data_IF_097877425051
#
_entry.id   IF_097877425051
#
_cell.length_a   1.000
_cell.length_b   1.000
_cell.length_c   1.000
_cell.angle_alpha   90.00
_cell.angle_beta   90.00
_cell.angle_gamma   90.00
#
_symmetry.space_group_name_H-M   'P 1'
#
loop_
_entity.id
_entity.type
_entity.pdbx_description
1 polymer ?
#
# COMPACT_ATOMS: atom_id res chain seq x y z
N UNK A 1 -20.66 83.76 26.08
CA UNK A 1 -19.62 83.85 25.24
C UNK A 1 -18.43 82.83 25.34
N UNK A 2 -18.63 81.48 26.23
CA UNK A 2 -17.16 80.70 26.38
C UNK A 2 -16.98 79.42 26.44
N UNK A 3 -18.13 78.96 26.39
CA UNK A 3 -18.54 77.93 26.50
C UNK A 3 -18.59 76.83 25.03
N UNK A 4 -18.77 77.62 23.70
CA UNK A 4 -18.92 77.12 22.45
C UNK A 4 -17.63 77.21 21.72
N UNK A 5 -16.31 77.56 22.50
CA UNK A 5 -15.56 77.58 22.10
C UNK A 5 -14.13 76.34 22.04
N UNK A 6 -14.75 76.33 23.24
CA UNK A 6 -13.81 74.90 23.98
C UNK A 6 -14.55 73.25 22.99
N UNK A 7 -15.73 73.71 22.86
CA UNK A 7 -16.24 72.29 21.93
C UNK A 7 -15.49 72.10 20.58
N UNK A 8 -15.43 73.08 19.75
CA UNK A 8 -14.69 72.71 18.60
C UNK A 8 -13.70 72.88 18.27
N UNK A 9 -12.60 73.21 19.66
CA UNK A 9 -11.26 72.68 19.60
C UNK A 9 -11.26 70.84 20.22
N UNK A 10 -12.27 70.76 21.03
CA UNK A 10 -12.04 69.40 20.92
C UNK A 10 -12.75 68.50 20.06
N UNK A 11 -13.70 68.82 19.30
CA UNK A 11 -14.25 68.81 17.68
C UNK A 11 -12.55 68.37 17.12
N UNK A 12 -12.01 69.41 16.26
CA UNK A 12 -10.90 69.49 15.95
C UNK A 12 -10.04 68.61 16.12
N UNK A 13 -9.63 68.18 17.80
CA UNK A 13 -8.35 67.66 17.87
C UNK A 13 -8.94 66.15 18.02
N UNK A 14 -10.35 65.68 18.50
CA UNK A 14 -10.43 64.72 18.05
C UNK A 14 -10.72 64.10 16.43
N UNK A 15 -11.04 64.76 15.40
CA UNK A 15 -10.69 64.92 13.84
C UNK A 15 -9.82 64.76 14.06
N UNK A 16 -8.59 64.93 14.12
CA UNK A 16 -6.86 65.03 13.88
C UNK A 16 -6.50 63.75 14.55
N UNK A 17 -6.67 62.61 15.00
CA UNK A 17 -6.69 61.68 16.27
C UNK A 17 -7.62 60.57 15.54
N UNK A 18 -8.55 60.86 14.31
CA UNK A 18 -9.12 59.46 13.41
C UNK A 18 -8.53 59.70 11.97
N UNK A 19 -7.75 60.94 11.71
CA UNK A 19 -7.08 61.19 10.17
C UNK A 19 -5.95 60.61 10.52
N UNK A 20 -4.81 59.76 11.05
CA UNK A 20 -4.03 59.03 11.22
C UNK A 20 -4.09 57.23 10.43
N UNK A 21 -4.91 57.02 9.61
CA UNK A 21 -4.90 55.80 9.25
C UNK A 21 -5.21 55.90 7.23
N UNK A 22 -3.95 57.15 7.35
CA UNK A 22 -4.19 57.06 5.80
C UNK A 22 -3.06 55.21 4.99
N UNK A 23 -4.25 54.22 4.92
CA UNK A 23 -4.53 53.29 4.54
C UNK A 23 -2.52 52.25 4.97
N UNK A 24 -2.98 51.53 5.45
CA UNK A 24 -1.84 50.35 4.97
C UNK A 24 -2.96 49.52 4.68
N UNK A 25 -2.43 49.79 3.87
CA UNK A 25 -2.18 49.06 2.36
C UNK A 25 -1.31 48.01 2.42
N UNK A 26 -2.40 46.66 3.22
CA UNK A 26 -1.48 45.12 2.84
C UNK A 26 -1.54 44.58 1.53
N UNK A 27 -0.23 44.66 0.88
CA UNK A 27 -0.43 44.39 -0.56
C UNK A 27 -1.24 42.96 -0.46
N UNK A 28 -2.30 42.83 -1.13
CA UNK A 28 -2.41 41.69 -1.68
C UNK A 28 -1.67 40.69 -2.24
N UNK A 29 -1.27 39.50 -1.55
CA UNK A 29 -0.40 38.55 -2.29
C UNK A 29 -0.78 37.79 -2.82
N UNK A 30 -2.40 37.42 -3.03
CA UNK A 30 -3.08 36.23 -3.11
C UNK A 30 -2.68 35.76 -5.30
N UNK A 31 -2.44 34.40 -4.84
CA UNK A 31 -2.17 33.88 -6.52
C UNK A 31 -4.07 33.56 -7.01
N UNK A 32 -3.72 33.71 -8.42
CA UNK A 32 -4.84 33.63 -9.58
C UNK A 32 -5.25 31.58 -8.87
N UNK A 33 -4.10 30.88 -9.22
CA UNK A 33 -4.36 29.24 -8.87
C UNK A 33 -4.92 28.96 -7.57
N UNK A 34 -6.12 28.54 -7.19
CA UNK A 34 -6.86 28.48 -5.93
C UNK A 34 -7.06 26.34 -6.05
N UNK A 35 -6.77 26.00 -7.29
CA UNK A 35 -6.69 24.59 -7.70
C UNK A 35 -5.85 24.26 -8.56
N UNK A 36 -5.06 23.00 -7.93
CA UNK A 36 -3.86 22.21 -9.24
C UNK A 36 -3.82 20.67 -9.05
N UNK A 37 -4.05 20.39 -10.47
CA UNK A 37 -3.76 18.61 -10.22
C UNK A 37 -2.51 18.33 -10.88
N UNK A 38 -2.33 17.84 -10.31
CA UNK A 38 -0.22 16.97 -11.11
C UNK A 38 -0.12 15.54 -11.11
N UNK A 39 0.50 15.18 -11.88
CA UNK A 39 0.83 13.96 -12.69
C UNK A 39 1.54 13.19 -11.58
N UNK A 40 1.07 12.11 -10.91
CA UNK A 40 1.49 11.06 -9.66
C UNK A 40 2.94 10.37 -10.67
N UNK A 41 3.31 10.30 -11.60
CA UNK A 41 4.55 10.41 -12.42
C UNK A 41 5.53 10.88 -12.48
N UNK A 42 5.39 12.25 -11.91
CA UNK A 42 6.70 12.92 -11.36
C UNK A 42 5.89 14.35 -12.54
N UNK A 43 5.61 15.46 -11.63
CA UNK A 43 5.25 17.03 -12.31
C UNK A 43 6.16 18.23 -11.57
N UNK A 44 5.93 19.84 -11.99
CA UNK A 44 6.17 20.70 -11.68
C UNK A 44 5.65 21.52 -11.72
N UNK A 45 4.92 22.02 -10.66
CA UNK A 45 3.93 23.45 -11.26
C UNK A 45 4.93 24.36 -9.91
N UNK A 46 4.90 25.76 -11.12
CA UNK A 46 5.36 27.06 -9.79
C UNK A 46 4.01 27.79 -9.85
N UNK A 47 3.52 28.54 -8.72
CA UNK A 47 2.72 29.17 -8.28
C UNK A 47 2.81 30.62 -7.96
N UNK A 48 2.33 31.55 -8.86
CA UNK A 48 3.13 32.68 -8.50
C UNK A 48 2.05 33.52 -7.80
N UNK A 49 2.53 34.41 -6.80
CA UNK A 49 1.77 35.22 -6.05
C UNK A 49 1.88 36.84 -6.50
N UNK A 50 0.81 37.68 -6.26
CA UNK A 50 1.29 39.32 -7.31
C UNK A 50 2.13 39.96 -5.90
N UNK A 51 2.19 39.13 -4.50
CA UNK A 51 3.28 40.22 -3.74
C UNK A 51 4.02 39.24 -3.40
N UNK A 52 5.09 39.63 -2.36
CA UNK A 52 6.20 38.91 -1.69
C UNK A 52 5.71 38.73 -0.11
N UNK A 53 4.09 39.25 0.23
CA UNK A 53 3.83 39.73 1.69
C UNK A 53 3.03 38.86 2.16
N UNK A 54 3.90 37.83 2.57
CA UNK A 54 3.46 36.51 2.84
C UNK A 54 4.57 35.87 3.25
N UNK A 55 4.40 35.23 4.62
CA UNK A 55 5.72 34.39 5.27
C UNK A 55 5.30 33.14 5.75
N UNK A 56 4.33 32.79 5.82
CA UNK A 56 3.34 31.15 6.41
C UNK A 56 3.31 30.59 5.08
N UNK A 57 4.22 29.22 5.35
CA UNK A 57 3.17 28.07 4.51
C UNK A 57 3.12 27.23 5.44
N UNK A 58 1.42 26.73 5.71
CA UNK A 58 1.50 25.64 6.09
C UNK A 58 0.55 24.29 4.91
N UNK A 59 0.67 22.95 5.38
CA UNK A 59 0.14 21.80 4.62
C UNK A 59 -1.04 21.29 5.33
N UNK A 60 -2.06 21.02 4.99
CA UNK A 60 -2.72 19.93 5.73
C UNK A 60 -3.42 19.12 4.57
N UNK A 61 -3.42 17.54 4.92
CA UNK A 61 -3.40 16.39 4.33
C UNK A 61 -4.87 15.72 4.49
N UNK A 62 -5.76 15.66 3.43
CA UNK A 62 -7.12 14.98 3.31
C UNK A 62 -7.18 13.56 3.76
N UNK A 63 -6.04 12.79 3.71
CA UNK A 63 -6.32 11.76 3.84
C UNK A 63 -6.04 11.00 5.48
N UNK A 64 -7.34 10.49 6.31
CA UNK A 64 -7.33 10.56 7.91
C UNK A 64 -6.43 9.00 7.75
N UNK A 65 -6.01 8.28 7.05
CA UNK A 65 -4.86 7.01 7.08
C UNK A 65 -3.34 7.30 7.10
N UNK A 66 -3.55 8.60 6.81
CA UNK A 66 -1.97 9.74 6.53
C UNK A 66 -1.39 10.20 7.85
N UNK A 67 -0.54 8.92 8.44
CA UNK A 67 -0.10 9.31 9.93
C UNK A 67 1.65 9.79 9.87
N UNK A 68 1.83 10.01 8.16
CA UNK A 68 3.93 10.11 7.94
C UNK A 68 3.77 11.74 8.16
N UNK A 69 4.92 12.21 8.83
CA UNK A 69 5.59 13.83 9.21
C UNK A 69 6.22 13.50 7.84
N UNK A 70 6.37 15.75 7.53
CA UNK A 70 7.04 16.03 6.46
C UNK A 70 8.18 16.39 7.35
N UNK A 71 9.68 16.78 6.45
CA UNK A 71 11.08 17.20 7.10
C UNK A 71 10.73 18.73 6.27
N UNK A 72 10.32 19.64 7.67
CA UNK A 72 10.72 20.94 6.82
C UNK A 72 12.37 21.06 7.30
N UNK A 73 13.08 22.09 6.18
CA UNK A 73 14.11 22.56 5.66
C UNK A 73 13.93 24.40 6.18
N UNK A 74 15.27 24.78 6.03
CA UNK A 74 15.06 25.90 5.72
C UNK A 74 15.89 26.36 4.58
N UNK A 75 16.08 27.86 4.28
CA UNK A 75 16.73 28.04 2.69
C UNK A 75 18.26 27.52 2.76
N UNK A 76 18.90 27.32 4.06
CA UNK A 76 20.89 27.15 4.18
C UNK A 76 20.01 25.19 3.97
N UNK A 77 19.26 24.61 3.74
CA UNK A 77 18.83 22.89 3.99
C UNK A 77 19.13 22.33 5.26
N UNK A 78 19.06 23.08 5.79
CA UNK A 78 19.10 22.66 7.19
C UNK A 78 17.93 22.03 7.60
N UNK A 79 17.52 20.93 8.59
CA UNK A 79 16.28 20.23 9.09
C UNK A 79 15.64 21.09 10.15
N UNK A 80 14.90 21.82 10.18
CA UNK A 80 14.36 22.15 11.81
C UNK A 80 13.19 21.68 11.96
N UNK A 81 12.51 20.41 11.28
CA UNK A 81 11.51 19.91 12.15
C UNK A 81 11.05 19.08 11.15
N UNK A 82 10.13 17.79 11.65
CA UNK A 82 10.10 16.74 11.11
C UNK A 82 8.02 16.58 11.99
N UNK A 83 7.35 16.92 11.22
CA UNK A 83 5.78 17.14 11.86
C UNK A 83 5.09 16.72 11.07
N UNK A 84 3.62 16.21 11.81
CA UNK A 84 2.35 15.58 10.68
C UNK A 84 2.12 16.67 10.24
N UNK A 85 1.87 18.26 10.75
CA UNK A 85 1.10 19.35 9.90
C UNK A 85 2.36 20.43 10.14
N UNK A 86 3.23 20.36 8.95
CA UNK A 86 3.90 20.97 9.04
C UNK A 86 3.90 22.65 8.64
N UNK A 87 4.57 23.54 9.11
CA UNK A 87 4.59 25.02 9.06
C UNK A 87 5.86 25.26 8.40
N UNK A 88 6.05 25.95 7.62
CA UNK A 88 7.40 26.82 7.02
C UNK A 88 7.35 28.25 7.43
N UNK A 89 8.40 29.19 8.10
CA UNK A 89 8.20 30.81 8.22
C UNK A 89 9.89 30.83 6.98
N UNK A 90 9.06 32.06 6.29
CA UNK A 90 10.07 32.55 5.21
C UNK A 90 10.56 31.66 4.42
N UNK A 91 11.64 31.65 3.54
CA UNK A 91 12.10 30.42 2.48
C UNK A 91 12.66 29.09 3.17
N UNK A 92 12.62 28.09 2.30
CA UNK A 92 12.77 27.10 2.39
C UNK A 92 11.88 25.81 1.39
N UNK A 93 12.01 24.70 2.63
CA UNK A 93 10.96 23.59 1.68
C UNK A 93 10.29 22.94 3.08
N UNK A 94 9.18 22.24 2.43
CA UNK A 94 8.78 20.94 2.90
C UNK A 94 8.61 19.73 2.26
N UNK A 95 9.28 18.63 2.58
CA UNK A 95 8.99 17.44 1.75
C UNK A 95 8.60 16.40 2.66
N UNK A 96 7.77 15.69 1.92
CA UNK A 96 6.99 14.37 2.02
C UNK A 96 7.70 13.47 1.25
N UNK A 97 7.98 12.55 2.02
CA UNK A 97 9.29 11.24 1.34
C UNK A 97 9.27 9.96 1.76
N UNK A 98 7.45 9.68 1.68
CA UNK A 98 7.31 8.36 2.27
C UNK A 98 7.08 7.29 0.82
N UNK A 99 7.15 6.04 1.49
CA UNK A 99 7.42 4.51 0.87
C UNK A 99 6.23 4.83 -0.23
N UNK A 100 5.19 5.38 -0.81
CA UNK A 100 4.37 5.46 -2.09
C UNK A 100 4.27 7.05 -2.10
N UNK A 101 4.57 7.73 -1.10
CA UNK A 101 4.23 8.93 -2.07
C UNK A 101 5.46 10.40 -1.62
N UNK A 102 6.17 11.06 -3.08
CA UNK A 102 7.13 11.94 -2.36
C UNK A 102 6.84 13.09 -3.34
N UNK A 103 6.74 14.03 -2.61
CA UNK A 103 6.77 15.63 -3.36
C UNK A 103 7.77 16.50 -2.36
N UNK A 104 7.80 17.33 -2.79
CA UNK A 104 8.67 18.89 -2.35
C UNK A 104 7.95 20.33 -2.51
N UNK A 105 7.43 20.89 -1.79
CA UNK A 105 6.87 22.05 -1.68
C UNK A 105 7.99 22.87 -0.88
N UNK A 106 8.81 23.84 -2.18
CA UNK A 106 9.77 24.90 -2.06
C UNK A 106 9.44 26.63 -2.11
N UNK A 107 9.61 27.11 -1.42
CA UNK A 107 9.63 28.23 -1.61
C UNK A 107 11.25 29.16 -1.49
N UNK A 108 11.84 28.98 -2.83
CA UNK A 108 13.37 29.78 -3.09
C UNK A 108 13.08 31.08 -3.35
N UNK A 109 11.71 31.80 -3.93
CA UNK A 109 11.52 33.02 -4.35
C UNK A 109 10.68 33.49 -3.57
N UNK A 110 10.77 34.62 -3.26
CA UNK A 110 9.73 35.44 -2.22
C UNK A 110 7.62 35.50 -2.85
N UNK A 111 7.84 35.31 -3.99
CA UNK A 111 6.67 35.56 -4.83
C UNK A 111 5.81 34.10 -5.62
N UNK A 112 7.08 33.29 -5.33
CA UNK A 112 7.01 31.77 -6.02
C UNK A 112 6.55 30.95 -4.95
N UNK A 113 5.58 29.93 -5.36
CA UNK A 113 6.00 28.76 -4.50
C UNK A 113 6.06 27.77 -5.42
N UNK A 114 7.01 26.62 -5.47
CA UNK A 114 7.48 25.42 -6.64
C UNK A 114 7.03 24.14 -5.99
N UNK A 115 6.15 23.56 -6.61
CA UNK A 115 5.45 21.97 -6.15
C UNK A 115 6.10 20.86 -7.35
N UNK A 116 6.77 20.42 -6.76
CA UNK A 116 7.80 18.88 -7.71
C UNK A 116 7.34 17.70 -6.82
N UNK A 117 6.17 17.37 -7.71
CA UNK A 117 5.91 15.40 -7.28
C UNK A 117 6.97 14.87 -8.38
N UNK A 118 7.57 14.39 -7.13
CA UNK A 118 8.34 12.65 -6.97
C UNK A 118 7.61 12.00 -7.50
N UNK A 119 6.69 11.18 -6.71
CA UNK A 119 5.74 10.13 -7.45
C UNK A 119 4.87 9.90 -6.52
N UNK A 120 3.34 9.59 -6.90
CA UNK A 120 2.31 9.46 -5.91
C UNK A 120 1.60 7.54 -6.73
N UNK A 121 2.77 6.95 -6.20
CA UNK A 121 2.38 5.11 -6.33
C UNK A 121 1.23 4.55 -5.39
N UNK A 122 0.64 5.88 -4.52
CA UNK A 122 -0.77 4.90 -3.94
C UNK A 122 -1.69 4.72 -5.13
N UNK A 123 -3.13 3.54 -4.96
CA UNK A 123 -3.79 3.94 -6.16
C UNK A 123 -5.16 4.78 -6.13
N UNK A 124 -5.03 5.55 -5.10
CA UNK A 124 -6.10 6.69 -5.13
C UNK A 124 -5.00 7.90 -5.17
N UNK A 125 -6.14 9.29 -5.32
CA UNK A 125 -5.55 10.31 -5.74
C UNK A 125 -4.81 10.73 -4.01
N UNK A 126 -3.80 11.75 -4.34
CA UNK A 126 -3.72 12.10 -2.81
C UNK A 126 -3.58 13.82 -2.89
N UNK A 127 -4.61 14.59 -1.90
CA UNK A 127 -4.99 15.83 -1.97
C UNK A 127 -4.81 16.11 -0.76
N UNK A 128 -4.23 17.46 -0.81
CA UNK A 128 -3.68 18.62 0.29
C UNK A 128 -4.18 20.21 -0.07
N UNK A 129 -4.09 20.38 1.21
CA UNK A 129 -4.40 22.10 0.94
C UNK A 129 -3.68 22.45 1.43
N UNK A 130 -2.77 23.54 0.85
CA UNK A 130 -1.86 24.90 1.18
C UNK A 130 -2.60 25.97 1.58
N UNK A 131 -2.12 26.58 2.76
CA UNK A 131 -2.76 27.39 3.56
C UNK A 131 -1.26 28.84 3.45
N UNK A 132 -1.27 29.49 2.60
CA UNK A 132 -0.15 30.48 2.20
C UNK A 132 -0.79 31.49 3.32
N UNK A 133 -0.01 32.01 3.87
CA UNK A 133 -0.34 33.90 4.66
C UNK A 133 0.48 34.61 5.39
N UNK A 134 0.16 35.73 5.71
CA UNK A 134 1.25 36.47 6.48
C UNK A 134 -0.20 36.63 7.80
N UNK A 135 0.11 38.07 8.55
CA UNK A 135 -0.53 38.51 9.70
C UNK A 135 -1.72 38.90 9.69
N UNK A 136 -2.46 39.31 8.69
CA UNK A 136 -3.79 39.96 8.21
C UNK A 136 -4.37 38.73 7.21
N UNK A 137 -4.17 38.40 6.58
CA UNK A 137 -4.40 37.26 5.58
C UNK A 137 -4.05 35.71 5.20
N UNK A 138 -4.54 35.00 4.80
CA UNK A 138 -4.79 33.67 4.53
C UNK A 138 -5.11 33.35 2.87
N UNK A 139 -4.83 32.60 2.25
CA UNK A 139 -5.40 31.93 1.31
C UNK A 139 -5.18 30.11 0.45
N UNK A 140 -6.09 29.70 0.55
CA UNK A 140 -5.84 28.01 0.31
C UNK A 140 -5.80 27.76 -0.77
N UNK A 141 -5.36 26.94 -0.92
CA UNK A 141 -4.60 26.51 -2.54
C UNK A 141 -4.88 24.69 -2.37
N UNK A 142 -6.03 23.94 -3.04
CA UNK A 142 -6.42 22.77 -2.90
C UNK A 142 -5.35 22.37 -4.19
N UNK A 143 -4.83 21.00 -3.82
CA UNK A 143 -3.73 20.14 -4.67
C UNK A 143 -4.04 18.89 -4.87
N UNK A 144 -4.15 18.26 -5.84
CA UNK A 144 -4.55 16.75 -6.49
C UNK A 144 -3.45 16.25 -6.83
N UNK A 145 -2.43 15.49 -6.40
CA UNK A 145 -1.78 14.51 -6.85
C UNK A 145 -2.19 13.44 -7.79
N UNK A 146 -3.06 12.99 -9.05
CA UNK A 146 -3.11 11.83 -9.76
C UNK A 146 -2.09 10.79 -8.81
N UNK A 147 -2.95 9.71 -9.17
CA UNK A 147 -1.92 8.14 -8.66
C UNK A 147 -1.25 8.02 -10.21
N UNK A 148 -0.23 7.74 -9.81
CA UNK A 148 1.07 6.96 -10.87
C UNK A 148 0.71 5.55 -11.79
N UNK A 149 1.21 5.70 -12.87
CA UNK A 149 1.45 4.56 -13.77
C UNK A 149 2.12 3.28 -12.92
N UNK A 150 1.27 2.19 -12.75
CA UNK A 150 1.39 0.63 -12.29
C UNK A 150 2.81 0.51 -12.36
N UNK A 151 3.62 -0.07 -11.30
CA UNK A 151 4.62 -0.91 -11.38
C UNK A 151 4.58 -2.19 -12.42
N UNK A 152 5.27 -2.69 -13.10
CA UNK A 152 5.73 -3.73 -13.91
C UNK A 152 6.49 -4.31 -13.47
N UNK A 153 5.76 -6.31 -12.79
CA UNK A 153 6.72 -6.97 -12.98
C UNK A 153 8.05 -7.49 -13.56
N UNK A 154 9.68 -7.10 -12.94
CA UNK A 154 10.45 -7.62 -14.01
C UNK A 154 10.86 -9.28 -13.08
N UNK A 155 11.29 -9.31 -12.05
CA UNK A 155 11.53 -10.61 -12.25
C UNK A 155 11.01 -10.73 -10.59
N UNK A 156 11.05 -12.44 -10.26
CA UNK A 156 11.14 -12.77 -8.68
C UNK A 156 12.52 -13.43 -8.11
N UNK A 157 12.75 -13.40 -7.75
CA UNK A 157 14.29 -14.33 -6.82
C UNK A 157 13.74 -15.14 -5.70
N UNK A 158 13.56 -16.29 -5.41
CA UNK A 158 13.66 -17.21 -3.81
C UNK A 158 15.08 -17.50 -3.57
N UNK A 159 15.28 -17.64 -2.12
CA UNK A 159 16.51 -17.23 -1.66
C UNK A 159 17.16 -18.63 -0.88
N UNK A 160 15.67 -19.63 -0.62
CA UNK A 160 15.90 -21.30 -0.28
C UNK A 160 15.34 -22.16 -1.22
N UNK A 161 16.25 -23.10 -2.01
CA UNK A 161 15.14 -24.00 -2.76
C UNK A 161 15.86 -25.36 -2.20
N UNK A 162 16.77 -25.29 -0.98
CA UNK A 162 17.60 -26.39 -0.62
C UNK A 162 16.79 -27.70 -0.13
N UNK A 163 16.98 -29.11 -0.44
CA UNK A 163 15.77 -30.66 -0.24
C UNK A 163 15.38 -30.54 1.15
N UNK A 164 15.77 -29.90 1.78
CA UNK A 164 15.78 -29.94 3.43
C UNK A 164 14.72 -28.55 4.06
N UNK A 165 14.49 -28.18 2.73
CA UNK A 165 13.61 -26.61 2.91
C UNK A 165 12.51 -27.18 2.39
N UNK A 166 11.53 -28.38 2.80
CA UNK A 166 10.56 -28.60 2.97
C UNK A 166 10.32 -29.88 3.87
N UNK A 167 9.05 -29.86 4.47
CA UNK A 167 8.60 -31.06 5.43
C UNK A 167 7.10 -31.59 5.01
N UNK A 168 6.98 -32.51 4.99
CA UNK A 168 5.51 -33.55 4.97
C UNK A 168 5.07 -33.67 5.99
N UNK A 169 3.47 -32.56 5.87
CA UNK A 169 2.24 -32.99 6.88
C UNK A 169 1.64 -33.84 6.65
N UNK A 170 0.98 -34.38 7.12
CA UNK A 170 -0.44 -35.30 6.88
C UNK A 170 -1.34 -35.21 8.02
N UNK A 171 -2.32 -34.89 6.87
CA UNK A 171 -3.42 -34.05 7.65
C UNK A 171 -5.09 -35.18 6.89
N UNK A 172 -5.91 -35.24 8.01
CA UNK A 172 -7.11 -36.14 8.21
C UNK A 172 -8.21 -34.80 7.19
N UNK A 173 -8.31 -35.64 6.22
CA UNK A 173 -9.46 -34.80 5.37
C UNK A 173 -10.85 -35.15 5.38
N UNK A 174 -11.04 -36.52 5.27
CA UNK A 174 -12.23 -36.99 5.24
C UNK A 174 -12.49 -38.51 6.32
N UNK A 175 -13.50 -38.57 7.06
CA UNK A 175 -13.50 -39.53 8.30
C UNK A 175 -15.21 -39.95 8.12
N UNK A 176 -15.33 -41.10 7.47
CA UNK A 176 -16.86 -41.94 7.74
C UNK A 176 -16.61 -43.17 8.15
N UNK A 177 -18.02 -43.46 8.60
CA UNK A 177 -18.17 -45.38 8.91
C UNK A 177 -18.75 -45.68 7.71
N UNK A 178 -17.94 -46.99 7.66
CA UNK A 178 -18.71 -47.74 6.44
C UNK A 178 -19.15 -49.42 7.03
N UNK A 179 -21.06 -49.60 7.45
CA UNK A 179 -21.43 -50.89 7.69
C UNK A 179 -21.03 -51.80 6.60
N UNK A 180 -21.12 -52.88 6.38
CA UNK A 180 -20.91 -54.09 5.99
C UNK A 180 -21.90 -55.30 6.44
N UNK A 181 -23.58 -54.99 6.22
CA UNK A 181 -24.42 -56.11 6.99
C UNK A 181 -24.32 -57.95 5.92
N UNK A 182 -23.56 -57.71 5.52
CA UNK A 182 -23.71 -58.84 4.11
C UNK A 182 -22.92 -59.82 4.44
N UNK A 183 -22.79 -61.11 3.95
CA UNK A 183 -21.80 -62.34 3.82
C UNK A 183 -20.63 -62.19 3.64
N UNK A 184 -20.60 -61.17 2.40
CA UNK A 184 -19.41 -61.38 1.46
C UNK A 184 -18.91 -59.64 2.01
N UNK A 185 -17.51 -59.71 1.34
CA UNK A 185 -16.59 -58.32 1.03
C UNK A 185 -17.25 -57.08 0.49
N UNK A 186 -17.95 -56.17 0.96
CA UNK A 186 -18.05 -54.35 0.49
C UNK A 186 -17.04 -53.91 -0.33
N UNK A 187 -17.27 -53.61 -1.45
CA UNK A 187 -16.02 -52.64 -2.09
C UNK A 187 -16.35 -51.35 -1.74
N UNK A 188 -15.90 -50.34 -1.26
CA UNK A 188 -16.01 -48.94 -0.89
C UNK A 188 -14.76 -47.79 -1.57
N UNK A 189 -15.63 -47.54 -2.63
CA UNK A 189 -14.84 -46.55 -3.94
C UNK A 189 -15.01 -45.13 -3.57
N UNK A 190 -13.41 -44.81 -3.42
CA UNK A 190 -12.59 -43.56 -2.90
C UNK A 190 -12.11 -42.65 -4.13
N UNK A 191 -12.46 -41.66 -3.98
CA UNK A 191 -11.82 -40.06 -4.80
C UNK A 191 -10.29 -39.56 -3.61
N UNK A 192 -9.54 -40.37 -2.80
CA UNK A 192 -8.52 -39.58 -2.23
C UNK A 192 -8.25 -38.38 -2.27
N UNK A 193 -8.22 -37.90 -3.43
CA UNK A 193 -8.12 -36.53 -3.54
C UNK A 193 -9.21 -35.40 -3.92
N UNK A 194 -9.94 -35.78 -3.64
CA UNK A 194 -11.78 -35.00 -3.78
C UNK A 194 -11.15 -33.95 -2.99
N UNK A 195 -11.91 -32.72 -3.55
CA UNK A 195 -11.69 -31.35 -2.73
C UNK A 195 -10.44 -31.37 -2.29
N UNK A 196 -9.16 -31.97 -2.63
CA UNK A 196 -7.80 -31.78 -2.28
C UNK A 196 -7.25 -30.26 -3.14
N UNK A 197 -6.51 -29.24 -2.81
CA UNK A 197 -5.77 -28.28 -3.19
C UNK A 197 -4.55 -27.97 -2.88
N UNK A 198 -3.47 -27.44 -4.31
CA UNK A 198 -2.05 -26.75 -3.73
C UNK A 198 -2.71 -25.70 -3.41
N UNK A 199 -1.98 -25.01 -2.34
CA UNK A 199 -2.19 -23.92 -1.69
C UNK A 199 -1.28 -22.80 -1.90
N UNK A 200 -1.57 -21.65 -2.36
CA UNK A 200 -0.24 -20.77 -1.97
C UNK A 200 -0.54 -19.44 -1.76
N UNK A 201 0.23 -18.92 -1.05
CA UNK A 201 0.47 -17.49 -0.67
C UNK A 201 1.38 -16.44 -0.68
N UNK A 202 1.37 -15.24 -0.87
CA UNK A 202 2.18 -14.34 -0.92
C UNK A 202 2.27 -13.90 0.69
N UNK A 203 3.05 -13.13 1.43
CA UNK A 203 3.32 -11.99 2.26
C UNK A 203 4.40 -11.07 1.99
N UNK A 204 4.12 -9.84 1.81
CA UNK A 204 5.02 -8.82 1.89
C UNK A 204 5.36 -8.45 2.99
N UNK A 205 6.65 -8.09 3.48
CA UNK A 205 6.88 -7.61 4.37
C UNK A 205 6.33 -6.04 4.66
N UNK A 206 5.95 -5.14 3.58
CA UNK A 206 5.22 -3.84 3.93
C UNK A 206 3.80 -4.49 3.11
N UNK A 207 2.75 -4.42 3.66
CA UNK A 207 1.37 -5.15 2.80
C UNK A 207 1.11 -4.08 1.93
N UNK A 208 1.38 -2.71 1.74
CA UNK A 208 0.82 -1.89 1.52
C UNK A 208 1.63 -1.77 -0.20
N UNK A 209 2.59 -2.50 -0.18
CA UNK A 209 3.55 -2.54 -1.37
C UNK A 209 2.90 -3.37 -2.69
N UNK A 210 2.29 -4.33 -1.89
CA UNK A 210 0.81 -5.08 -3.57
C UNK A 210 0.24 -3.88 -3.88
N UNK A 211 -0.20 -2.55 -3.90
CA UNK A 211 -0.62 -1.37 -4.49
C UNK A 211 0.55 -1.06 -5.39
N UNK A 212 1.43 -1.05 -5.62
CA UNK A 212 2.43 -0.55 -6.70
C UNK A 212 2.02 -1.11 -8.24
N UNK A 213 1.83 -2.60 -7.96
CA UNK A 213 1.39 -3.38 -8.95
C UNK A 213 -0.03 -2.67 -9.94
N UNK A 214 -0.28 -3.44 -10.82
CA UNK A 214 -1.46 -3.23 -11.40
C UNK A 214 -2.15 -4.39 -11.51
N UNK A 215 -3.67 -4.74 -11.57
CA UNK A 215 -4.31 -5.56 -11.33
C UNK A 215 -3.89 -6.67 -12.58
N UNK A 216 -3.49 -6.27 -13.79
CA UNK A 216 -3.41 -6.96 -14.54
C UNK A 216 -2.09 -7.85 -14.78
N UNK A 217 -2.07 -8.89 -15.54
CA UNK A 217 -0.82 -9.77 -15.41
C UNK A 217 0.27 -9.96 -14.50
N UNK A 218 -0.10 -9.92 -13.68
CA UNK A 218 0.55 -10.14 -12.32
C UNK A 218 1.13 -11.32 -11.84
N UNK A 219 1.84 -12.56 -13.19
CA UNK A 219 1.81 -13.66 -12.73
C UNK A 219 3.06 -14.29 -13.07
N UNK A 220 3.48 -14.78 -11.48
CA UNK A 220 4.99 -15.44 -11.40
C UNK A 220 5.31 -16.74 -11.06
N UNK A 221 6.11 -17.56 -11.81
CA UNK A 221 6.80 -18.74 -11.31
C UNK A 221 7.23 -18.50 -10.24
N UNK A 222 6.21 -20.22 -9.27
CA UNK A 222 6.65 -20.21 -8.26
C UNK A 222 7.67 -21.55 -7.97
N UNK A 223 8.50 -21.51 -7.23
CA UNK A 223 9.09 -23.10 -6.60
C UNK A 223 7.68 -24.35 -6.33
N UNK A 224 8.16 -25.91 -6.82
CA UNK A 224 7.44 -26.33 -6.29
C UNK A 224 7.82 -28.07 -6.15
N UNK A 225 7.85 -28.64 -5.09
CA UNK A 225 8.46 -29.99 -5.15
C UNK A 225 7.70 -31.18 -6.62
N UNK A 226 9.24 -31.34 -6.76
CA UNK A 226 8.92 -32.48 -8.06
C UNK A 226 9.56 -33.30 -7.94
N UNK A 227 9.40 -35.05 -8.14
CA UNK A 227 10.32 -36.37 -7.79
C UNK A 227 10.94 -36.46 -6.66
N UNK A 228 10.18 -35.22 -5.51
CA UNK A 228 11.17 -35.08 -4.19
C UNK A 228 12.28 -34.03 -3.97
N UNK A 229 12.60 -33.35 -5.02
CA UNK A 229 13.16 -32.13 -4.88
C UNK A 229 12.34 -30.27 -5.27
N UNK A 230 12.88 -29.94 -3.80
CA UNK A 230 12.12 -28.25 -4.54
C UNK A 230 12.77 -27.49 -5.62
N UNK A 231 12.24 -27.11 -6.85
CA UNK A 231 12.50 -26.70 -7.62
C UNK A 231 11.60 -25.46 -8.46
N UNK A 232 12.46 -24.67 -9.52
CA UNK A 232 11.36 -23.96 -10.30
C UNK A 232 11.45 -24.70 -11.36
N UNK A 233 10.19 -25.02 -12.23
CA UNK A 233 9.45 -26.04 -12.65
C UNK A 233 8.45 -24.74 -13.65
N UNK A 234 8.23 -23.91 -14.10
CA UNK A 234 7.43 -22.94 -14.64
C UNK A 234 5.85 -22.97 -14.26
N UNK A 235 5.55 -23.51 -12.81
CA UNK A 235 4.41 -23.33 -12.68
C UNK A 235 4.06 -22.34 -12.03
N UNK A 236 2.97 -21.24 -12.51
CA UNK A 236 2.79 -19.64 -12.05
C UNK A 236 1.66 -19.52 -11.70
N UNK A 237 1.79 -18.50 -10.81
CA UNK A 237 0.66 -18.48 -10.03
C UNK A 237 0.56 -16.75 -9.98
N UNK A 238 -0.44 -16.53 -9.53
CA UNK A 238 -0.76 -14.68 -9.43
C UNK A 238 -0.10 -14.38 -8.31
N UNK A 239 0.62 -12.86 -8.32
CA UNK A 239 1.04 -12.37 -7.01
C UNK A 239 0.09 -11.40 -6.27
N UNK A 240 -0.20 -11.98 -5.71
CA UNK A 240 -1.35 -11.38 -4.25
C UNK A 240 -1.46 -12.27 -3.22
N UNK A 241 -1.63 -10.94 -2.04
CA UNK A 241 -1.85 -11.15 -0.54
C UNK A 241 -2.66 -12.23 0.01
N UNK A 242 -3.86 -12.51 -1.54
CA UNK A 242 -4.84 -13.79 -1.37
C UNK A 242 -4.31 -14.90 -1.33
N UNK A 243 -4.39 -16.11 -0.10
CA UNK A 243 -4.81 -17.32 -0.05
C UNK A 243 -5.32 -17.98 -1.87
N UNK A 244 -4.29 -18.43 -2.35
CA UNK A 244 -4.79 -19.40 -4.05
C UNK A 244 -4.94 -20.57 -3.63
N UNK A 245 -6.11 -20.90 -4.57
CA UNK A 245 -6.38 -22.66 -3.99
C UNK A 245 -6.30 -22.83 -5.73
N UNK A 246 -5.32 -23.97 -6.18
CA UNK A 246 -4.59 -24.43 -6.68
C UNK A 246 -5.45 -26.40 -7.62
N UNK A 247 -6.07 -26.13 -8.46
CA UNK A 247 -6.56 -27.51 -8.86
C UNK A 247 -5.70 -28.51 -8.58
N UNK A 248 -5.52 -29.38 -7.93
CA UNK A 248 -4.43 -31.20 -8.31
C UNK A 248 -5.58 -32.10 -8.79
N UNK A 249 -4.57 -32.24 -10.19
CA UNK A 249 -5.37 -32.92 -11.23
C UNK A 249 -5.44 -34.55 -10.89
N UNK A 250 -4.97 -35.03 -9.36
CA UNK A 250 -5.09 -36.37 -9.66
C UNK A 250 -6.97 -36.64 -9.03
N UNK A 251 -7.20 -37.75 -10.38
CA UNK A 251 -8.64 -38.16 -10.07
C UNK A 251 -8.25 -39.54 -10.19
N UNK A 252 -7.68 -40.22 -9.48
CA UNK A 252 -6.95 -41.90 -8.84
C UNK A 252 -8.31 -41.76 -8.26
N UNK A 253 -8.89 -43.37 -8.23
CA UNK A 253 -9.80 -43.69 -7.53
C UNK A 253 -9.38 -45.07 -6.75
N UNK A 254 -9.52 -45.73 -5.87
CA UNK A 254 -9.57 -47.01 -5.09
C UNK A 254 -10.44 -47.44 -4.46
N UNK A 255 -10.32 -48.83 -4.61
CA UNK A 255 -11.58 -49.56 -3.69
C UNK A 255 -11.04 -50.09 -2.09
N UNK A 256 -11.78 -49.48 -1.10
CA UNK A 256 -11.25 -50.45 0.49
C UNK A 256 -12.41 -51.07 0.44
N UNK A 257 -11.77 -52.56 0.61
CA UNK A 257 -12.71 -53.44 0.61
C UNK A 257 -13.09 -53.83 2.43
N UNK A 258 -14.63 -53.79 2.63
CA UNK A 258 -14.93 -53.55 3.99
C UNK A 258 -15.23 -55.34 4.37
N UNK A 259 -14.87 -55.66 4.89
CA UNK A 259 -15.23 -57.27 5.71
C UNK A 259 -16.42 -57.38 6.46
N UNK A 260 -16.92 -59.21 5.85
CA UNK A 260 -18.34 -59.50 6.32
C UNK A 260 -19.05 -59.12 7.54
N UNK A 261 -20.27 -58.46 7.71
CA UNK A 261 -20.45 -58.02 9.10
C UNK A 261 -20.00 -57.62 10.04
N UNK A 262 -18.62 -56.49 9.22
CA UNK A 262 -18.33 -55.54 9.55
C UNK A 262 -18.62 -54.27 9.65
N UNK A 263 -18.52 -53.13 11.35
CA UNK A 263 -18.30 -52.11 11.07
C UNK A 263 -17.04 -50.87 10.59
N UNK A 264 -16.57 -50.82 9.67
CA UNK A 264 -15.07 -49.75 9.52
C UNK A 264 -15.29 -48.10 9.64
N UNK A 265 -14.46 -47.68 10.93
CA UNK A 265 -14.06 -46.08 10.08
C UNK A 265 -13.33 -46.17 9.07
N UNK A 266 -13.55 -45.52 8.28
CA UNK A 266 -12.21 -45.58 7.44
C UNK A 266 -12.29 -43.91 7.36
N UNK A 267 -10.43 -43.58 7.47
CA UNK A 267 -10.08 -41.98 7.31
C UNK A 267 -9.53 -41.76 6.34
N UNK A 268 -9.43 -41.20 4.99
CA UNK A 268 -8.57 -40.50 4.54
C UNK A 268 -7.60 -39.03 5.26
N UNK A 269 -6.41 -39.73 5.02
CA UNK A 269 -5.09 -38.78 5.20
C UNK A 269 -4.64 -38.57 3.76
N UNK A 270 -3.97 -37.15 4.00
CA UNK A 270 -3.44 -36.83 2.48
C UNK A 270 -2.13 -35.68 3.25
N UNK A 271 -0.86 -36.32 2.47
CA UNK A 271 0.73 -36.09 2.61
C UNK A 271 0.71 -34.83 1.81
N UNK A 272 1.24 -33.37 2.45
CA UNK A 272 1.49 -32.19 1.67
C UNK A 272 2.73 -32.00 2.04
N UNK A 273 3.38 -31.81 0.33
CA UNK A 273 4.78 -30.78 0.61
C UNK A 273 4.33 -29.38 1.40
N UNK A 274 4.76 -28.93 2.37
CA UNK A 274 4.94 -27.87 2.98
C UNK A 274 6.45 -27.19 3.18
N UNK A 275 5.86 -25.73 2.72
CA UNK A 275 7.72 -24.98 2.72
C UNK A 275 7.36 -23.32 2.81
N UNK A 276 8.24 -22.44 3.22
CA UNK A 276 8.30 -20.90 3.40
C UNK A 276 9.38 -20.87 2.72
N UNK A 277 9.33 -20.02 1.76
CA UNK A 277 10.62 -19.18 1.45
C UNK A 277 10.68 -17.76 0.87
N UNK A 278 12.23 -16.80 1.46
CA UNK A 278 11.81 -15.94 1.10
C UNK A 278 12.05 -15.67 -0.10
N UNK A 279 11.39 -14.34 -0.42
CA UNK A 279 11.60 -13.94 -2.32
C UNK A 279 11.99 -12.73 -2.13
N UNK A 280 12.50 -12.16 -3.27
CA UNK A 280 12.35 -10.51 -3.41
C UNK A 280 11.75 -10.36 -5.04
N UNK A 281 11.18 -9.30 -5.20
CA UNK A 281 10.00 -9.28 -6.45
C UNK A 281 10.42 -8.16 -6.82
N UNK A 282 11.22 -7.92 -8.13
CA UNK A 282 11.77 -6.53 -8.68
C UNK A 282 10.72 -6.11 -9.83
N UNK A 283 10.44 -5.00 -9.38
CA UNK A 283 9.09 -4.53 -10.38
C UNK A 283 9.69 -2.63 -10.95
N UNK A 284 9.45 -2.35 -12.40
CA UNK A 284 10.26 -1.42 -12.75
C UNK A 284 9.07 -0.76 -12.88
N UNK A 285 9.17 0.86 -13.12
CA UNK A 285 7.96 1.88 -13.03
C UNK A 285 7.99 2.17 -14.82
N UNK A 286 7.06 2.19 -15.58
CA UNK A 286 6.87 1.77 -16.96
C UNK A 286 7.60 3.40 -17.41
N UNK A 287 7.40 4.61 -17.41
CA UNK A 287 7.46 5.44 -17.50
C UNK A 287 8.89 6.12 -17.10
N UNK A 288 9.05 6.21 -15.81
CA UNK A 288 10.22 6.38 -15.17
C UNK A 288 11.66 6.01 -14.92
N UNK A 289 11.20 4.25 -15.19
CA UNK A 289 12.06 3.49 -15.54
C UNK A 289 12.44 3.65 -13.67
N UNK A 290 12.17 3.94 -12.55
CA UNK A 290 12.38 4.00 -10.83
C UNK A 290 11.87 2.49 -10.78
N UNK A 291 13.05 1.60 -10.10
CA UNK A 291 13.02 0.44 -9.81
C UNK A 291 12.67 0.18 -8.54
N UNK A 292 11.62 -0.83 -7.71
CA UNK A 292 11.17 -0.94 -6.08
C UNK A 292 11.55 -2.86 -6.34
N UNK A 293 11.73 -2.64 -4.73
CA UNK A 293 11.56 -4.35 -4.50
C UNK A 293 10.19 -4.65 -3.62
N UNK A 294 10.28 -5.98 -3.82
CA UNK A 294 9.03 -5.93 -2.54
C UNK A 294 9.79 -7.33 -2.29
N UNK A 295 9.91 -7.43 -0.57
CA UNK A 295 10.70 -8.19 -0.07
C UNK A 295 9.28 -9.12 0.64
N UNK A 296 9.58 -10.44 1.01
CA UNK A 296 8.34 -11.39 1.67
C UNK A 296 8.61 -12.50 1.47
N UNK A 297 7.70 -13.57 1.71
CA UNK A 297 7.59 -14.77 2.17
C UNK A 297 6.71 -15.16 1.17
N UNK A 298 6.67 -16.72 0.22
CA UNK A 298 6.14 -17.31 0.00
C UNK A 298 5.66 -18.66 0.73
N UNK A 299 4.36 -19.03 1.02
CA UNK A 299 3.80 -20.04 1.75
C UNK A 299 3.06 -21.22 1.16
N UNK A 300 3.60 -22.49 0.64
CA UNK A 300 3.43 -23.27 -0.28
C UNK A 300 2.88 -24.60 0.32
N UNK A 301 1.50 -25.48 0.25
CA UNK A 301 1.19 -26.49 0.68
C UNK A 301 0.85 -27.34 -0.57
N UNK A 302 1.73 -28.27 -1.09
CA UNK A 302 1.21 -28.79 -2.35
C UNK A 302 0.87 -30.96 -2.12
N UNK A 303 -0.54 -31.25 -2.31
CA UNK A 303 -0.75 -32.41 -1.99
C UNK A 303 0.75 -33.30 -2.69
N UNK A 304 0.88 -34.35 -2.37
CA UNK A 304 2.14 -35.62 -2.26
C UNK A 304 1.70 -36.86 -2.62
N UNK A 305 1.02 -37.17 -1.01
CA UNK A 305 0.61 -39.04 -1.42
C UNK A 305 -0.81 -38.85 -0.29
N UNK A 306 -1.46 -40.00 -0.12
CA UNK A 306 -2.27 -40.32 0.30
C UNK A 306 -2.20 -41.70 1.43
N UNK A 307 -3.03 -41.56 2.47
CA UNK A 307 -3.13 -42.92 3.30
C UNK A 307 -4.34 -43.61 3.23
N UNK A 308 -4.72 -44.39 3.55
CA UNK A 308 -6.35 -44.53 4.41
C UNK A 308 -5.93 -45.79 5.73
N UNK A 309 -6.46 -44.88 6.72
CA UNK A 309 -6.54 -45.73 8.07
C UNK A 309 -7.42 -46.22 8.20
N UNK A 310 -8.25 -47.63 8.74
CA UNK A 310 -9.20 -48.56 9.28
C UNK A 310 -9.44 -49.00 10.33
N UNK A 311 -10.16 -48.67 11.04
CA UNK A 311 -10.76 -49.05 12.64
C UNK A 311 -12.17 -49.45 12.49
N UNK A 312 -12.22 -51.09 12.86
CA UNK A 312 -13.20 -51.82 13.25
C UNK A 312 -14.13 -50.80 14.44
N UNK A 313 -14.90 -50.35 14.31
CA UNK A 313 -16.22 -50.05 15.46
C UNK A 313 -17.06 -51.13 16.04
N UNK A 314 -16.67 -51.23 16.75
CA UNK A 314 -17.73 -52.34 18.10
C UNK A 314 -19.24 -51.83 18.35
#
# INVERSE_FOLDING_TARGET
>A
MKMFINLTEYILILLVFYGCNGDVFVDDFRSADSELTLDGNGDTKIIRFASSNWDVLGVYTYDEGFTYSYAVYDAGGDLITTDQFPYLKGQGKIVCNEELIGFTIERSNPRELKIAVEENARSTHFQFKLTVSNEYESQEIYVDISPSDRYVIDHITYYSLDEDSYEKRIEAKRSFVQPNGWGIDYPCLLSPYENVYHEVMFRSDMPELFQLLGESNLTVEIPSVENGHLQMNGKQVRYTSKQQTLPFSNTEQIEVSIPPYTTQRITVLIEYYWFETRYALYAVHPKTGKRRTINGTLQNKMPAAYYITRENIK
#
